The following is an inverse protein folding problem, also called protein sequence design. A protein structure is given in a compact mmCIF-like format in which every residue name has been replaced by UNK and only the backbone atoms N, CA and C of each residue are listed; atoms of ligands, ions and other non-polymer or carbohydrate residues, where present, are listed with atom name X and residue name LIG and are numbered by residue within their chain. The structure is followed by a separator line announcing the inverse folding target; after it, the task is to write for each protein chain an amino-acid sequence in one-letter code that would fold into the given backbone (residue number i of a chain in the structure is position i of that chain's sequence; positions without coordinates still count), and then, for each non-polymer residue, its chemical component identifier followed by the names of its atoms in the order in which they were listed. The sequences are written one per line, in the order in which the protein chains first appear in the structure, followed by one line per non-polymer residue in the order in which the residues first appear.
data_IF_019739865738
#
_entry.id   IF_019739865738
#
_cell.length_a   1.000
_cell.length_b   1.000
_cell.length_c   1.000
_cell.angle_alpha   90.00
_cell.angle_beta   90.00
_cell.angle_gamma   90.00
#
_symmetry.space_group_name_H-M   'P 1'
#
loop_
_entity.id
_entity.type
_entity.pdbx_description
1 polymer ?
#
# COMPACT_ATOMS: atom_id res chain seq x y z
N UNK A 1 -32.79 47.25 -15.88
CA UNK A 1 -33.18 46.39 -14.88
C UNK A 1 -32.25 45.31 -15.23
N UNK A 2 -31.48 44.87 -14.35
CA UNK A 2 -30.22 43.98 -15.16
C UNK A 2 -30.89 42.49 -14.29
N UNK A 3 -31.13 41.71 -14.66
CA UNK A 3 -30.97 39.96 -14.35
C UNK A 3 -29.19 39.48 -13.78
N UNK A 4 -29.01 38.98 -12.57
CA UNK A 4 -27.80 38.81 -11.93
C UNK A 4 -28.50 36.63 -11.94
N UNK A 5 -27.57 36.28 -13.08
CA UNK A 5 -27.48 35.11 -12.91
C UNK A 5 -26.72 34.31 -11.73
N UNK A 6 -27.49 33.66 -10.98
CA UNK A 6 -26.83 32.91 -10.01
C UNK A 6 -25.94 31.47 -10.14
N UNK A 7 -24.64 32.02 -10.39
CA UNK A 7 -24.07 30.98 -10.77
C UNK A 7 -24.13 29.03 -9.40
N UNK A 8 -24.59 28.55 -9.70
CA UNK A 8 -24.49 27.44 -8.64
C UNK A 8 -23.32 27.06 -8.55
N UNK A 9 -22.01 26.82 -7.85
CA UNK A 9 -21.07 26.42 -8.19
C UNK A 9 -21.60 24.98 -7.37
N UNK A 10 -21.57 24.03 -8.14
CA UNK A 10 -21.76 22.54 -7.48
C UNK A 10 -20.22 22.47 -6.87
N UNK A 11 -19.64 22.56 -5.37
CA UNK A 11 -18.76 22.01 -4.83
C UNK A 11 -18.71 20.86 -4.94
N UNK A 12 -17.73 19.81 -5.63
CA UNK A 12 -17.83 18.42 -5.64
C UNK A 12 -17.21 18.28 -3.96
N UNK A 13 -17.68 17.73 -3.34
CA UNK A 13 -17.14 17.37 -1.72
C UNK A 13 -15.59 17.03 -1.80
N UNK A 14 -14.78 17.86 -0.59
CA UNK A 14 -13.29 17.57 -0.58
C UNK A 14 -13.23 16.26 -0.24
N UNK A 15 -11.92 15.59 -0.36
CA UNK A 15 -11.74 14.48 -0.37
C UNK A 15 -11.58 14.42 1.06
N UNK A 16 -11.36 15.31 1.73
CA UNK A 16 -11.89 15.12 3.41
C UNK A 16 -12.95 15.19 4.09
N UNK A 17 -13.83 15.20 3.12
CA UNK A 17 -15.20 15.23 3.62
C UNK A 17 -15.97 13.98 2.93
N UNK A 18 -15.51 13.24 2.11
CA UNK A 18 -15.93 12.08 1.46
C UNK A 18 -15.12 10.82 2.76
N UNK A 19 -14.35 11.35 3.93
CA UNK A 19 -14.25 10.65 4.58
C UNK A 19 -14.74 10.31 5.99
N UNK A 20 -15.70 11.44 6.31
CA UNK A 20 -16.63 11.57 7.54
C UNK A 20 -17.76 10.79 7.72
N UNK A 21 -18.21 10.37 6.73
CA UNK A 21 -19.95 9.38 6.04
C UNK A 21 -19.33 7.61 6.04
N UNK A 22 -18.06 7.68 6.78
CA UNK A 22 -17.39 5.84 6.82
C UNK A 22 -17.90 4.99 7.93
N UNK A 23 -18.85 5.17 8.57
CA UNK A 23 -19.55 4.50 9.85
C UNK A 23 -20.40 3.94 9.61
N UNK A 24 -20.75 3.76 8.53
CA UNK A 24 -22.15 2.45 8.44
C UNK A 24 -21.59 1.01 7.10
N UNK A 25 -21.62 -0.12 7.83
CA UNK A 25 -20.93 -1.21 6.78
C UNK A 25 -21.89 -1.25 5.88
N UNK A 26 -22.00 -0.06 5.03
CA UNK A 26 -22.27 -0.61 3.26
C UNK A 26 -21.36 -0.65 2.51
N UNK A 27 -21.31 -1.85 2.43
CA UNK A 27 -20.12 -2.06 1.24
C UNK A 27 -19.86 -1.70 0.07
N UNK A 28 -19.36 -0.66 -0.57
CA UNK A 28 -19.63 -0.58 -1.68
C UNK A 28 -20.43 -0.81 -2.90
N UNK A 29 -21.50 -0.17 -3.91
CA UNK A 29 -22.37 -0.87 -4.69
C UNK A 29 -21.28 -1.14 -5.94
N UNK A 30 -19.67 -1.22 -6.16
CA UNK A 30 -18.96 -1.22 -6.68
C UNK A 30 -18.21 -2.57 -6.38
N UNK A 31 -18.61 -3.35 -5.33
CA UNK A 31 -17.97 -4.45 -5.16
C UNK A 31 -18.82 -5.80 -5.20
N UNK A 32 -18.26 -6.77 -5.31
CA UNK A 32 -18.89 -8.00 -5.54
C UNK A 32 -19.60 -8.47 -4.12
N UNK A 33 -19.56 -7.84 -3.39
CA UNK A 33 -20.19 -8.09 -1.68
C UNK A 33 -21.88 -8.22 -1.33
N UNK A 34 -22.22 -7.52 -2.37
CA UNK A 34 -23.23 -8.26 -2.56
C UNK A 34 -24.43 -9.57 -3.02
N UNK A 35 -23.24 -9.63 -4.05
CA UNK A 35 -23.93 -10.49 -4.58
C UNK A 35 -22.96 -12.20 -3.96
N UNK A 36 -21.81 -11.84 -3.93
CA UNK A 36 -21.26 -13.12 -2.92
C UNK A 36 -21.43 -13.08 -1.05
N UNK A 37 -21.96 -12.26 -0.74
CA UNK A 37 -22.10 -12.41 0.37
C UNK A 37 -24.01 -12.38 1.10
N UNK A 38 -24.76 -11.25 -0.17
CA UNK A 38 -25.80 -11.02 0.45
C UNK A 38 -26.89 -11.76 -0.58
N UNK A 39 -26.16 -12.72 -1.76
CA UNK A 39 -27.40 -13.63 -2.91
C UNK A 39 -28.03 -12.73 -4.04
N UNK A 40 -27.47 -11.57 -3.94
CA UNK A 40 -28.25 -10.50 -4.67
C UNK A 40 -27.91 -10.90 -6.30
N UNK A 41 -28.83 -11.07 -7.00
CA UNK A 41 -28.62 -10.87 -8.78
C UNK A 41 -27.91 -10.06 -9.28
N UNK A 42 -27.22 -10.44 -9.70
CA UNK A 42 -25.89 -9.44 -10.93
C UNK A 42 -25.58 -10.16 -12.14
N UNK A 43 -25.99 -9.76 -13.40
CA UNK A 43 -25.69 -10.92 -14.38
C UNK A 43 -24.51 -10.15 -14.92
N UNK A 44 -23.84 -9.76 -14.61
CA UNK A 44 -22.06 -8.92 -14.37
C UNK A 44 -21.20 -10.13 -13.38
N UNK A 45 -21.42 -10.53 -12.76
CA UNK A 45 -21.39 -11.36 -11.59
C UNK A 45 -20.72 -12.75 -11.86
N UNK A 46 -19.95 -13.59 -12.61
CA UNK A 46 -19.20 -14.93 -12.65
C UNK A 46 -18.96 -15.53 -11.46
N UNK A 47 -19.00 -16.04 -10.50
CA UNK A 47 -18.32 -16.92 -9.16
C UNK A 47 -17.32 -17.52 -9.32
N UNK A 48 -16.49 -17.17 -9.09
CA UNK A 48 -14.98 -18.10 -9.41
C UNK A 48 -15.04 -19.14 -8.56
N UNK A 49 -14.26 -20.46 -9.18
CA UNK A 49 -14.23 -21.83 -8.38
C UNK A 49 -13.90 -21.29 -6.42
N UNK A 50 -13.33 -20.35 -6.43
CA UNK A 50 -13.07 -20.10 -5.05
C UNK A 50 -14.32 -19.87 -4.41
N UNK A 51 -15.02 -19.25 -4.83
CA UNK A 51 -16.16 -18.82 -4.35
C UNK A 51 -17.20 -20.16 -3.82
N UNK A 52 -16.92 -21.05 -5.01
CA UNK A 52 -17.83 -22.18 -5.16
C UNK A 52 -17.28 -23.00 -3.97
N UNK A 53 -15.93 -23.08 -3.71
CA UNK A 53 -15.05 -24.30 -2.49
C UNK A 53 -15.51 -23.99 -1.46
N UNK A 54 -16.11 -22.33 -0.80
CA UNK A 54 -16.72 -21.95 0.66
C UNK A 54 -17.71 -22.63 0.96
N UNK A 55 -18.80 -23.18 0.34
CA UNK A 55 -19.59 -24.57 0.97
C UNK A 55 -20.57 -25.31 -0.20
N UNK A 56 -21.73 -25.71 0.17
CA UNK A 56 -22.42 -26.47 -0.76
C UNK A 56 -23.25 -25.83 -1.74
N UNK A 57 -24.34 -25.36 -0.48
CA UNK A 57 -25.13 -24.62 -0.46
C UNK A 57 -24.85 -23.13 -0.82
N UNK A 58 -26.09 -22.47 -1.35
CA UNK A 58 -25.77 -20.91 -1.50
C UNK A 58 -25.57 -20.35 -0.16
N UNK A 59 -26.62 -20.80 0.85
CA UNK A 59 -26.49 -20.12 2.70
C UNK A 59 -24.93 -20.34 3.06
N UNK A 60 -24.12 -21.66 2.44
CA UNK A 60 -22.95 -21.86 3.10
C UNK A 60 -21.92 -20.60 2.75
N UNK A 61 -22.02 -20.98 1.65
CA UNK A 61 -21.36 -19.97 1.03
C UNK A 61 -21.21 -18.39 1.02
N UNK A 62 -22.41 -17.98 1.24
CA UNK A 62 -22.75 -16.42 1.84
C UNK A 62 -22.20 -16.30 3.19
N UNK A 63 -22.43 -17.15 4.23
CA UNK A 63 -21.96 -17.27 5.27
C UNK A 63 -20.56 -17.12 5.59
N UNK A 64 -19.79 -17.99 4.79
CA UNK A 64 -18.66 -18.33 4.92
C UNK A 64 -17.90 -16.86 4.39
N UNK A 65 -18.12 -16.50 3.00
CA UNK A 65 -17.80 -15.26 2.35
C UNK A 65 -17.70 -14.05 3.46
N UNK A 66 -18.90 -13.98 4.12
CA UNK A 66 -19.37 -12.47 5.06
C UNK A 66 -18.49 -12.95 6.70
N UNK A 67 -17.87 -14.47 6.53
CA UNK A 67 -16.75 -14.68 7.72
C UNK A 67 -15.50 -14.23 7.74
N UNK A 68 -15.12 -14.16 6.23
CA UNK A 68 -13.88 -13.52 5.88
C UNK A 68 -13.70 -11.82 6.42
N UNK A 69 -14.80 -11.45 6.32
CA UNK A 69 -14.63 -9.68 7.00
C UNK A 69 -15.00 -9.16 8.14
N UNK A 70 -15.02 -10.39 9.01
CA UNK A 70 -15.41 -10.46 10.30
C UNK A 70 -13.92 -9.79 11.58
N UNK A 71 -12.68 -10.55 10.91
CA UNK A 71 -11.63 -10.40 11.12
C UNK A 71 -11.15 -8.80 10.97
N UNK A 72 -10.60 -7.88 11.69
CA UNK A 72 -9.96 -6.86 11.69
C UNK A 72 -8.74 -7.56 11.10
N UNK A 73 -8.06 -6.38 10.22
CA UNK A 73 -6.73 -6.16 10.38
C UNK A 73 -6.03 -5.71 10.63
N UNK A 74 -5.01 -6.25 12.03
CA UNK A 74 -4.08 -5.81 12.62
C UNK A 74 -3.36 -4.27 12.33
N UNK A 75 -3.68 -3.17 13.10
CA UNK A 75 -2.69 -1.74 12.82
C UNK A 75 -1.89 -2.06 11.73
N UNK A 76 -0.65 -2.61 12.59
CA UNK A 76 0.12 -3.10 11.40
C UNK A 76 0.47 -4.04 10.81
N UNK A 77 -0.59 -4.73 10.13
CA UNK A 77 -0.86 -5.32 8.83
C UNK A 77 -1.39 -3.93 7.48
N UNK A 78 -2.39 -3.49 8.75
CA UNK A 78 -3.25 -2.08 7.44
C UNK A 78 -1.45 -0.92 7.58
N UNK A 79 -0.70 -1.23 8.30
CA UNK A 79 0.48 0.10 7.85
C UNK A 79 1.19 -0.61 6.97
N UNK A 80 1.55 -1.63 6.65
CA UNK A 80 2.17 -2.68 5.58
C UNK A 80 1.47 -1.86 4.07
N UNK A 81 0.17 -2.99 3.98
CA UNK A 81 -0.77 -2.53 2.87
C UNK A 81 -0.69 -0.99 2.92
N UNK A 82 -0.79 -0.21 3.41
CA UNK A 82 -0.70 1.19 2.81
C UNK A 82 0.62 2.04 2.62
N UNK A 83 1.62 1.09 3.36
CA UNK A 83 2.87 1.81 2.89
C UNK A 83 3.63 1.13 1.67
N UNK A 84 3.00 0.02 1.21
CA UNK A 84 3.32 -0.51 -0.31
C UNK A 84 2.64 -0.09 -1.21
N UNK A 85 1.55 0.66 -1.01
CA UNK A 85 0.43 1.20 -1.68
C UNK A 85 0.98 2.12 -2.08
N UNK A 86 1.27 3.08 -1.57
CA UNK A 86 1.28 4.65 -1.43
C UNK A 86 3.24 4.71 -1.83
N UNK A 87 4.03 3.42 -2.03
CA UNK A 87 5.46 3.60 -2.63
C UNK A 87 5.18 2.60 -3.48
N UNK A 88 4.41 2.04 -4.30
CA UNK A 88 4.15 0.93 -5.91
C UNK A 88 5.18 0.03 -5.65
N UNK A 89 5.21 -0.51 -4.17
CA UNK A 89 5.77 -1.69 -3.83
C UNK A 89 5.10 -2.74 -3.71
N UNK A 90 5.59 -3.79 -3.15
CA UNK A 90 4.53 -5.36 -2.82
C UNK A 90 4.55 -5.56 -1.48
N UNK A 91 3.32 -6.67 -1.05
CA UNK A 91 3.44 -6.45 0.14
C UNK A 91 4.12 -7.99 1.01
N UNK A 92 3.86 -8.26 1.53
CA UNK A 92 4.51 -9.77 2.14
C UNK A 92 5.82 -10.46 2.63
N UNK A 93 6.01 -11.82 2.44
CA UNK A 93 7.55 -11.79 2.91
C UNK A 93 8.64 -11.67 2.42
N UNK A 94 10.04 -11.29 2.64
CA UNK A 94 11.56 -11.06 1.84
C UNK A 94 11.41 -11.92 0.82
N UNK A 95 11.22 -13.27 1.10
CA UNK A 95 11.37 -14.52 0.29
C UNK A 95 10.12 -14.01 -0.91
N UNK A 96 9.23 -13.63 -1.22
CA UNK A 96 7.49 -13.27 -2.24
C UNK A 96 8.58 -11.84 -2.67
N UNK A 97 9.26 -11.19 -2.39
CA UNK A 97 9.84 -10.14 -2.77
C UNK A 97 11.05 -10.21 -3.74
N UNK A 98 11.70 -10.60 -3.12
CA UNK A 98 13.13 -11.27 -3.62
C UNK A 98 12.25 -11.89 -4.97
N UNK A 99 11.52 -12.91 -4.99
CA UNK A 99 11.59 -13.89 -6.14
C UNK A 99 10.06 -12.94 -7.23
N UNK A 100 9.15 -11.84 -6.75
CA UNK A 100 8.64 -10.94 -7.63
C UNK A 100 9.60 -10.02 -8.68
N UNK A 101 10.82 -9.51 -7.82
CA UNK A 101 12.28 -8.33 -8.15
C UNK A 101 12.50 -9.58 -9.22
N UNK A 102 12.94 -10.57 -8.70
CA UNK A 102 13.38 -11.73 -10.23
C UNK A 102 12.72 -11.85 -10.89
N UNK A 103 11.02 -11.86 -11.19
CA UNK A 103 10.62 -12.24 -12.03
C UNK A 103 10.08 -11.43 -12.73
N UNK A 104 10.29 -9.61 -12.61
CA UNK A 104 10.21 -8.56 -12.76
C UNK A 104 11.17 -7.83 -14.10
N UNK A 105 12.05 -8.22 -12.94
CA UNK A 105 13.53 -7.33 -13.25
C UNK A 105 13.41 -5.82 -12.88
N UNK A 106 12.72 -5.74 -12.12
CA UNK A 106 12.88 -4.62 -11.59
C UNK A 106 12.92 -4.26 -9.72
N UNK A 107 13.10 -3.56 -9.22
CA UNK A 107 13.43 -3.27 -7.69
C UNK A 107 12.47 -3.36 -6.96
N UNK A 108 11.67 -3.84 -5.94
CA UNK A 108 10.49 -3.54 -4.96
C UNK A 108 10.42 -3.19 -4.06
N UNK A 109 12.20 -3.43 -3.37
CA UNK A 109 12.44 -3.00 -2.26
C UNK A 109 12.99 -1.26 -2.00
N UNK A 110 12.56 -0.76 -1.05
CA UNK A 110 13.05 0.63 -0.75
C UNK A 110 14.43 0.76 -0.56
N UNK A 111 14.86 2.12 -1.09
CA UNK A 111 15.96 3.02 -0.98
C UNK A 111 16.19 3.62 0.20
N UNK A 112 16.78 3.75 1.02
CA UNK A 112 16.76 4.96 1.94
C UNK A 112 16.74 6.29 1.14
N UNK A 113 15.71 7.40 1.52
CA UNK A 113 14.96 8.20 0.67
C UNK A 113 16.68 9.28 0.97
N UNK A 114 17.01 9.86 -0.12
CA UNK A 114 18.57 11.00 0.23
C UNK A 114 19.45 11.20 -1.13
N UNK A 115 20.05 12.27 -0.74
CA UNK A 115 21.06 12.42 -1.54
C UNK A 115 21.74 11.40 -0.95
N UNK A 116 23.13 10.50 -2.00
CA UNK A 116 24.54 9.70 -1.33
C UNK A 116 25.09 10.70 -0.49
N UNK A 117 25.80 10.05 0.27
CA UNK A 117 26.81 10.78 1.24
C UNK A 117 27.97 10.85 1.00
N UNK A 118 28.28 12.12 1.05
CA UNK A 118 29.61 12.40 0.76
C UNK A 118 30.77 11.95 1.04
N UNK A 119 32.05 11.53 0.19
CA UNK A 119 32.98 10.64 0.94
C UNK A 119 33.55 10.72 1.91
N UNK A 120 33.62 12.08 2.23
CA UNK A 120 33.65 12.68 3.28
C UNK A 120 33.20 12.29 5.09
N UNK A 121 31.87 11.87 4.71
CA UNK A 121 31.56 11.43 5.72
C UNK A 121 31.41 9.85 5.90
N UNK A 122 32.32 9.48 5.05
CA UNK A 122 32.69 7.73 5.18
C UNK A 122 33.64 7.43 6.34
N UNK A 123 33.82 6.89 7.17
CA UNK A 123 34.71 6.74 8.19
C UNK A 123 36.11 5.68 7.48
N UNK A 124 36.69 6.66 6.64
CA UNK A 124 37.95 6.15 6.13
C UNK A 124 38.77 6.01 7.24
N UNK A 125 39.70 5.14 7.35
CA UNK A 125 40.56 5.15 8.86
C UNK A 125 41.36 6.32 8.50
N UNK A 126 41.76 7.40 9.77
CA UNK A 126 42.39 8.99 9.77
C UNK A 126 43.32 8.22 9.60
N UNK A 127 44.68 8.11 8.92
CA UNK A 127 46.50 7.91 8.21
C UNK A 127 46.68 8.50 9.09
N UNK A 128 47.25 7.77 10.37
CA UNK A 128 48.25 8.92 11.23
C UNK A 128 49.24 8.93 10.62
N UNK A 129 49.60 10.82 10.24
CA UNK A 129 50.46 11.28 9.60
C UNK A 129 51.65 11.72 11.05
N UNK A 130 51.53 10.58 11.72
CA UNK A 130 52.59 11.36 13.18
C UNK A 130 53.55 10.34 12.62
N UNK A 131 55.12 10.60 11.76
CA UNK A 131 56.28 10.34 11.70
C UNK A 131 56.79 10.35 10.47
N UNK A 132 57.50 11.71 9.95
CA UNK A 132 57.94 11.93 9.15
C UNK A 132 58.50 13.21 9.27
N UNK A 133 58.99 13.90 10.28
CA UNK A 133 59.88 14.87 10.49
C UNK A 133 61.23 14.62 11.41
N UNK A 134 61.79 13.75 10.29
CA UNK A 134 63.33 13.71 10.48
C UNK A 134 64.24 13.38 9.17
N UNK A 135 64.66 14.66 8.70
CA UNK A 135 65.00 15.01 7.88
C UNK A 135 65.86 16.78 8.05
N UNK A 136 66.99 16.46 7.71
CA UNK A 136 68.02 17.82 7.88
C UNK A 136 68.02 18.61 9.29
N UNK A 137 69.27 17.89 10.08
CA UNK A 137 70.48 18.38 10.74
C UNK A 137 71.83 17.83 10.67
N UNK A 138 72.50 17.47 9.55
CA UNK A 138 73.68 17.33 9.58
C UNK A 138 74.71 17.92 8.09
N UNK A 139 75.22 18.99 7.78
CA UNK A 139 76.11 19.69 6.94
C UNK A 139 76.81 21.20 7.30
#
# INVERSE_FOLDING_TARGET
MKKKEVYVMNKEPSRSELNKNRLRPHFPKWSSYRVNALGAADQLITRHLEYHALGITSEQKQQAYQALFRTHLTPETLHEVRTALNSELVTGTDRFKTEIERALGRRLQPKPRGRPRKPSDINLPKERHDEQLSFVENL
#
